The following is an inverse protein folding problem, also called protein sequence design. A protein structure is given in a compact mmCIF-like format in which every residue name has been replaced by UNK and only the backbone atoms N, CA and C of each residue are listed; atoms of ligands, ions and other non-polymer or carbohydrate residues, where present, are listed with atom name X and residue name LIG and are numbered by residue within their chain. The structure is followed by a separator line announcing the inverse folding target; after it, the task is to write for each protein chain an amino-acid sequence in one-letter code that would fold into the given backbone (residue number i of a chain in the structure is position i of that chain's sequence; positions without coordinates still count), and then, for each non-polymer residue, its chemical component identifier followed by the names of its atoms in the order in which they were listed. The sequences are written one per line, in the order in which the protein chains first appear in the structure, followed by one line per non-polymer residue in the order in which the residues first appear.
data_IF_206722222337
#
_entry.id   IF_206722222337
#
_cell.length_a   1.000
_cell.length_b   1.000
_cell.length_c   1.000
_cell.angle_alpha   90.00
_cell.angle_beta   90.00
_cell.angle_gamma   90.00
#
_symmetry.space_group_name_H-M   'P 1'
#
loop_
_entity.id
_entity.type
_entity.pdbx_description
1 polymer ?
#
# COMPACT_ATOMS: atom_id res chain seq x y z
N UNK A 1 -8.25 31.28 2.58
CA UNK A 1 -8.65 29.91 1.67
C UNK A 1 -7.68 28.69 1.87
N UNK A 2 -6.86 28.05 2.87
CA UNK A 2 -6.23 27.18 2.43
C UNK A 2 -6.55 25.60 1.72
N UNK A 3 -6.26 25.59 0.44
CA UNK A 3 -6.73 24.42 -0.18
C UNK A 3 -5.56 23.14 0.39
N UNK A 4 -6.07 22.97 1.21
CA UNK A 4 -5.03 21.59 1.70
C UNK A 4 -5.74 20.12 1.26
N UNK A 5 -5.18 19.54 0.03
CA UNK A 5 -5.40 18.66 -0.19
C UNK A 5 -5.15 17.58 0.91
N UNK A 6 -6.29 16.90 1.71
CA UNK A 6 -6.16 16.16 2.91
C UNK A 6 -5.47 15.01 1.99
N UNK A 7 -3.80 14.96 1.94
CA UNK A 7 -3.28 13.61 1.80
C UNK A 7 -3.63 12.41 2.84
N UNK A 8 -4.80 11.27 2.67
CA UNK A 8 -5.47 10.57 3.43
C UNK A 8 -4.29 9.38 3.14
N UNK A 9 -3.46 9.07 3.46
CA UNK A 9 -2.47 8.12 3.22
C UNK A 9 -2.96 6.87 3.11
N UNK A 10 -3.66 5.98 2.77
CA UNK A 10 -4.02 4.65 2.78
C UNK A 10 -2.96 3.49 2.60
N UNK A 11 -2.44 2.98 3.83
CA UNK A 11 -2.02 1.69 3.78
C UNK A 11 -2.91 0.57 3.85
N UNK A 12 -2.05 -0.27 2.73
CA UNK A 12 -2.97 -1.80 2.81
C UNK A 12 -1.95 -2.57 3.35
N UNK A 13 -1.98 -3.46 4.36
CA UNK A 13 -0.97 -3.66 5.72
C UNK A 13 -0.60 -5.11 5.77
N UNK A 14 -1.87 -6.02 5.34
CA UNK A 14 -1.16 -7.02 5.25
C UNK A 14 -0.27 -7.62 4.07
N UNK A 15 0.33 -7.04 3.42
CA UNK A 15 1.19 -7.45 2.70
C UNK A 15 2.66 -6.71 3.46
N UNK A 16 2.69 -6.37 4.40
CA UNK A 16 4.09 -5.60 5.14
C UNK A 16 4.88 -6.59 5.45
N UNK A 17 6.11 -6.46 5.16
CA UNK A 17 7.07 -7.01 5.65
C UNK A 17 7.77 -6.54 7.20
N UNK A 18 8.18 -7.32 8.30
CA UNK A 18 8.74 -6.74 9.46
C UNK A 18 9.96 -7.96 9.31
N UNK A 19 11.08 -7.31 9.79
CA UNK A 19 12.35 -7.75 9.88
C UNK A 19 12.26 -8.90 11.19
N UNK A 20 12.39 -9.86 10.54
CA UNK A 20 12.40 -11.06 11.94
C UNK A 20 13.83 -11.09 12.34
N UNK A 21 14.23 -11.74 13.72
CA UNK A 21 14.89 -12.32 14.49
C UNK A 21 14.87 -13.48 14.64
N UNK A 22 15.97 -14.46 14.10
CA UNK A 22 15.63 -15.99 13.30
C UNK A 22 15.14 -17.10 14.69
N UNK A 23 14.00 -17.00 14.19
CA UNK A 23 13.12 -17.96 15.14
C UNK A 23 13.01 -19.21 14.47
N UNK A 24 13.25 -20.45 13.99
CA UNK A 24 13.54 -21.80 13.55
C UNK A 24 11.90 -22.04 13.52
N UNK A 25 11.25 -22.85 12.70
CA UNK A 25 10.29 -23.16 12.76
C UNK A 25 9.45 -24.30 13.43
N UNK A 26 9.93 -24.54 14.55
CA UNK A 26 9.33 -25.38 15.87
C UNK A 26 10.06 -25.31 17.72
N UNK A 27 10.31 -24.01 17.48
CA UNK A 27 10.59 -24.29 18.77
C UNK A 27 9.47 -23.21 20.00
N UNK A 28 9.06 -24.37 20.79
CA UNK A 28 8.31 -23.46 21.76
C UNK A 28 8.64 -21.91 22.39
N UNK A 29 7.82 -21.55 22.31
CA UNK A 29 7.62 -20.22 23.06
C UNK A 29 8.38 -19.58 24.01
N UNK A 30 9.74 -19.63 23.87
CA UNK A 30 10.66 -18.74 24.88
C UNK A 30 10.00 -17.22 24.20
N UNK A 31 8.89 -16.38 24.73
CA UNK A 31 8.30 -15.55 24.53
C UNK A 31 9.52 -14.40 24.94
N UNK A 32 9.91 -13.45 23.73
CA UNK A 32 9.76 -12.32 24.30
C UNK A 32 9.03 -11.50 24.20
N UNK A 33 8.15 -11.61 25.68
CA UNK A 33 6.88 -11.08 25.57
C UNK A 33 7.04 -9.28 25.60
N UNK A 34 6.77 -9.08 24.23
CA UNK A 34 5.66 -7.75 23.90
C UNK A 34 5.02 -7.69 24.90
N UNK A 35 4.98 -7.05 26.02
CA UNK A 35 3.94 -7.28 27.16
C UNK A 35 2.73 -6.71 26.33
N UNK A 36 1.68 -7.42 25.88
CA UNK A 36 0.31 -7.10 25.28
C UNK A 36 -0.73 -6.87 26.29
N UNK A 37 0.15 -6.29 28.22
CA UNK A 37 -1.07 -6.39 28.87
C UNK A 37 -1.28 -4.73 28.52
N UNK A 38 -2.57 -4.38 28.60
CA UNK A 38 -3.60 -3.30 28.55
C UNK A 38 -3.63 -3.36 26.94
N UNK A 39 -3.67 -4.04 25.55
CA UNK A 39 -3.92 -4.32 24.55
C UNK A 39 -5.35 -4.64 24.52
N UNK A 40 -6.46 -3.82 24.52
CA UNK A 40 -7.82 -3.89 24.59
C UNK A 40 -8.23 -4.05 22.78
N UNK A 41 -8.41 -5.52 22.90
CA UNK A 41 -9.32 -6.58 22.29
C UNK A 41 -9.52 -6.17 20.51
N UNK A 42 -9.43 -6.63 19.82
CA UNK A 42 -9.63 -6.25 18.44
C UNK A 42 -8.46 -6.62 17.36
N UNK A 43 -8.09 -7.72 17.04
CA UNK A 43 -6.64 -7.92 16.23
C UNK A 43 -6.92 -7.58 14.72
N UNK A 44 -6.11 -7.04 14.26
CA UNK A 44 -6.57 -6.10 12.48
C UNK A 44 -4.86 -5.85 12.28
N UNK A 45 -4.10 -6.45 11.10
CA UNK A 45 -2.80 -5.60 10.85
C UNK A 45 -2.97 -4.38 10.83
N UNK A 46 -3.99 -3.92 9.97
CA UNK A 46 -4.44 -2.00 10.04
C UNK A 46 -4.17 -1.76 11.73
N UNK A 47 -4.55 -2.22 12.45
CA UNK A 47 -4.60 -1.85 13.80
C UNK A 47 -3.06 -1.55 14.82
N UNK A 48 -2.47 -2.92 14.76
CA UNK A 48 -1.26 -2.80 14.63
C UNK A 48 -0.02 -2.11 14.44
N UNK A 49 -0.20 -1.62 12.69
CA UNK A 49 0.30 -0.56 12.18
C UNK A 49 0.23 1.37 12.89
N UNK A 50 -1.13 1.29 13.11
CA UNK A 50 -1.89 2.28 13.48
C UNK A 50 -0.98 2.78 15.20
N UNK A 51 -0.82 1.52 15.84
CA UNK A 51 -0.61 1.60 17.06
C UNK A 51 1.23 2.15 16.86
N UNK A 52 2.07 1.17 16.05
CA UNK A 52 3.27 1.46 15.79
C UNK A 52 3.65 3.16 15.51
N UNK A 53 2.48 3.82 14.98
CA UNK A 53 2.31 5.19 14.53
C UNK A 53 1.64 6.17 15.88
N UNK A 54 1.14 5.57 16.82
CA UNK A 54 1.09 6.01 17.67
C UNK A 54 2.06 6.23 18.92
N UNK A 55 3.29 5.24 18.97
CA UNK A 55 4.44 5.54 19.45
C UNK A 55 5.35 6.91 18.95
N UNK A 56 5.32 6.55 17.68
CA UNK A 56 6.23 8.14 16.91
C UNK A 56 4.81 9.39 17.00
N UNK A 57 4.03 9.53 17.57
CA UNK A 57 3.56 10.67 17.73
C UNK A 57 2.93 11.01 19.09
N UNK A 58 3.41 12.56 19.31
CA UNK A 58 2.36 12.73 20.48
C UNK A 58 1.41 12.94 20.97
N UNK A 59 0.84 11.53 20.71
CA UNK A 59 -1.14 11.36 20.47
C UNK A 59 -2.15 11.83 21.48
N UNK A 60 -1.17 11.81 22.81
CA UNK A 60 -2.20 12.55 24.02
C UNK A 60 -2.23 13.83 23.44
N UNK A 61 -1.86 14.95 22.71
CA UNK A 61 -1.71 16.42 22.66
C UNK A 61 -2.88 16.58 21.48
N UNK A 62 -3.49 17.25 21.53
CA UNK A 62 -4.95 18.03 20.08
C UNK A 62 -4.14 18.11 19.16
N UNK A 63 -2.86 18.72 18.79
CA UNK A 63 -2.37 18.33 17.63
C UNK A 63 -2.08 16.86 16.87
N UNK A 64 -1.58 16.09 17.89
CA UNK A 64 -1.30 14.44 17.74
C UNK A 64 -2.81 13.79 17.43
N UNK A 65 -3.83 14.11 18.21
CA UNK A 65 -5.10 13.78 17.57
C UNK A 65 -5.43 14.21 16.27
N UNK A 66 -5.39 15.46 15.88
CA UNK A 66 -5.68 15.59 14.71
C UNK A 66 -4.69 14.97 13.56
N UNK A 67 -3.50 14.71 13.77
CA UNK A 67 -2.89 14.22 12.87
C UNK A 67 -3.27 12.86 12.75
N UNK A 68 -3.61 11.91 13.81
CA UNK A 68 -3.99 10.91 13.40
C UNK A 68 -5.34 10.60 12.81
N UNK A 69 -6.41 11.57 13.04
CA UNK A 69 -7.60 11.35 12.44
C UNK A 69 -7.37 11.87 10.92
N UNK A 70 -6.35 12.05 10.67
CA UNK A 70 -5.67 12.08 9.23
C UNK A 70 -5.26 10.97 7.79
N UNK A 71 -4.82 9.89 9.04
CA UNK A 71 -4.43 8.85 8.90
C UNK A 71 -5.76 7.52 8.78
N UNK A 72 -5.82 6.71 7.62
CA UNK A 72 -6.79 5.66 7.19
C UNK A 72 -5.85 4.64 6.91
N UNK A 73 -6.55 3.54 7.82
CA UNK A 73 -5.85 2.43 7.59
C UNK A 73 -6.78 1.22 7.34
N UNK A 74 -6.49 0.06 6.41
CA UNK A 74 -7.56 -1.14 5.67
C UNK A 74 -6.64 -1.95 5.84
N UNK A 75 -7.13 -3.13 5.95
CA UNK A 75 -6.90 -4.89 5.76
C UNK A 75 -7.05 -4.81 4.01
N UNK A 76 -6.63 -5.10 3.11
CA UNK A 76 -6.96 -4.94 2.00
C UNK A 76 -7.25 -3.43 1.53
N UNK A 77 -7.90 -3.39 0.08
CA UNK A 77 -8.26 -1.85 -0.37
C UNK A 77 -10.06 -2.09 -1.16
N UNK A 78 -10.66 -1.55 -0.08
CA UNK A 78 -11.76 -1.50 0.27
C UNK A 78 -12.22 -0.60 -1.31
N UNK A 79 -13.16 -0.34 -1.64
CA UNK A 79 -13.86 0.27 -2.70
C UNK A 79 -14.24 1.81 -1.66
N UNK A 80 -13.52 3.31 -2.12
CA UNK A 80 -13.44 3.89 -3.15
C UNK A 80 -12.36 3.65 -3.50
N UNK A 81 -11.32 3.37 -2.91
CA UNK A 81 -9.57 3.02 -3.61
C UNK A 81 -9.08 2.39 -4.25
N UNK A 82 -9.70 1.56 -4.45
CA UNK A 82 -9.49 0.40 -5.30
C UNK A 82 -8.92 0.84 -7.09
N UNK A 83 -9.64 2.23 -7.23
CA UNK A 83 -9.75 2.67 -8.31
C UNK A 83 -8.93 4.08 -8.57
N UNK A 84 -8.12 4.02 -7.83
CA UNK A 84 -6.71 5.23 -7.04
C UNK A 84 -5.54 4.71 -7.68
N UNK A 85 -4.54 5.66 -8.04
CA UNK A 85 -3.86 5.56 -8.33
C UNK A 85 -2.62 4.91 -7.07
N UNK A 86 -2.16 3.62 -6.35
CA UNK A 86 -1.54 3.61 -5.11
C UNK A 86 -0.08 4.14 -4.97
N UNK A 87 -0.19 4.82 -4.58
CA UNK A 87 1.98 5.03 -4.23
C UNK A 87 2.51 4.44 -3.27
N UNK A 88 4.16 4.59 -3.53
CA UNK A 88 5.03 3.61 -2.97
C UNK A 88 5.63 4.19 -2.54
N UNK A 89 6.37 4.08 -1.01
CA UNK A 89 7.26 4.65 -0.78
C UNK A 89 8.72 3.87 -0.46
N UNK A 90 9.51 4.31 -1.40
CA UNK A 90 10.58 3.78 -2.11
C UNK A 90 11.77 3.41 -0.75
N UNK A 91 11.79 4.47 0.31
CA UNK A 91 12.86 4.18 0.93
C UNK A 91 12.24 3.06 1.99
N UNK A 92 10.60 2.89 2.14
CA UNK A 92 9.98 1.85 3.05
C UNK A 92 10.28 -0.02 2.21
N UNK A 93 10.61 -0.08 1.42
CA UNK A 93 10.58 -1.08 0.43
C UNK A 93 11.20 -2.09 0.91
N UNK A 94 10.96 -3.25 1.22
CA UNK A 94 11.70 -4.36 1.75
C UNK A 94 13.00 -4.54 0.69
N UNK A 95 12.97 -4.93 -0.67
CA UNK A 95 13.59 -4.99 -1.70
C UNK A 95 15.55 -3.78 -1.21
N UNK A 96 14.36 -2.51 -1.03
CA UNK A 96 15.54 -1.26 -0.90
C UNK A 96 16.48 -1.43 0.48
N UNK A 97 16.02 -2.24 1.93
CA UNK A 97 15.83 -2.02 3.02
C UNK A 97 16.59 -3.01 3.56
N UNK A 98 16.67 -3.98 2.91
CA UNK A 98 16.76 -5.82 3.94
C UNK A 98 17.80 -6.06 2.61
N UNK A 99 18.81 -7.27 3.27
CA UNK A 99 19.38 -7.99 2.08
C UNK A 99 18.26 -8.97 1.67
N UNK A 100 18.30 -9.99 0.69
CA UNK A 100 17.82 -11.04 -0.14
C UNK A 100 18.00 -12.15 1.35
N UNK A 101 18.52 -12.27 1.84
CA UNK A 101 19.16 -13.57 2.43
C UNK A 101 18.87 -13.42 4.02
N UNK A 102 18.27 -12.14 4.39
CA UNK A 102 17.71 -11.96 5.72
C UNK A 102 16.26 -12.40 5.94
N UNK A 103 15.80 -13.23 6.90
CA UNK A 103 14.22 -13.43 6.79
C UNK A 103 13.39 -12.81 7.63
N UNK A 104 12.78 -12.44 6.80
CA UNK A 104 11.27 -11.69 7.29
C UNK A 104 10.03 -12.12 7.60
N UNK A 105 9.31 -11.47 8.12
CA UNK A 105 7.87 -12.12 8.61
C UNK A 105 6.89 -11.17 8.04
N UNK A 106 5.75 -11.54 7.48
CA UNK A 106 4.59 -11.38 6.73
C UNK A 106 3.78 -10.70 8.30
N UNK A 107 2.93 -9.48 7.92
CA UNK A 107 2.39 -9.44 8.48
C UNK A 107 0.57 -9.72 9.34
N UNK A 108 0.56 -10.22 7.90
CA UNK A 108 -0.96 -11.04 7.36
C UNK A 108 -0.69 -12.68 7.88
N UNK A 109 0.16 -13.17 8.01
CA UNK A 109 0.68 -14.11 8.52
C UNK A 109 0.63 -13.88 10.25
N UNK A 110 1.52 -13.51 11.05
CA UNK A 110 1.10 -13.33 12.40
C UNK A 110 0.24 -12.57 13.00
N UNK A 111 -0.37 -11.77 12.22
CA UNK A 111 -1.80 -11.44 12.41
C UNK A 111 -3.05 -12.84 12.86
N UNK A 112 -2.78 -13.71 11.60
CA UNK A 112 -3.59 -15.03 12.10
C UNK A 112 -3.39 -15.69 12.52
N UNK A 113 -2.03 -15.70 13.33
CA UNK A 113 -1.92 -16.64 13.87
C UNK A 113 -1.58 -16.21 15.39
N UNK A 114 -1.69 -14.91 15.74
CA UNK A 114 -2.36 -14.51 17.20
C UNK A 114 -3.56 -14.25 16.54
N UNK A 115 -4.61 -15.30 16.02
CA UNK A 115 -6.30 -15.03 15.85
C UNK A 115 -6.62 -14.03 15.83
N UNK A 116 -6.32 -13.37 14.16
CA UNK A 116 -6.70 -12.71 13.50
C UNK A 116 -7.86 -13.62 12.18
N UNK A 117 -9.46 -13.56 12.62
CA UNK A 117 -10.05 -13.93 11.97
C UNK A 117 -10.60 -14.21 10.39
N UNK A 118 -9.98 -12.91 9.76
CA UNK A 118 -11.02 -12.36 8.73
C UNK A 118 -9.87 -12.20 7.21
N UNK A 119 -8.69 -13.34 8.06
CA UNK A 119 -7.44 -13.61 6.55
C UNK A 119 -7.99 -13.96 5.29
N UNK A 120 -9.10 -15.17 5.29
CA UNK A 120 -9.44 -15.69 4.56
C UNK A 120 -10.59 -14.97 3.57
N UNK A 121 -11.30 -14.00 4.19
CA UNK A 121 -12.38 -13.68 3.74
C UNK A 121 -11.14 -12.19 3.04
N UNK A 122 -10.48 -11.49 3.39
CA UNK A 122 -9.83 -10.37 2.66
C UNK A 122 -9.04 -11.17 1.54
N UNK A 123 -8.50 -12.17 1.75
CA UNK A 123 -8.01 -13.16 0.13
C UNK A 123 -9.11 -12.88 -0.44
N UNK A 124 -10.28 -13.64 -0.45
CA UNK A 124 -11.18 -13.64 -1.31
C UNK A 124 -11.70 -12.67 -2.10
N UNK A 125 -11.38 -11.44 -1.02
CA UNK A 125 -12.23 -9.73 -1.79
C UNK A 125 -10.86 -9.65 -2.92
N UNK A 126 -9.22 -9.50 -1.57
CA UNK A 126 -8.68 -9.22 -2.97
C UNK A 126 -8.44 -9.89 -4.05
N UNK A 127 -8.53 -11.15 -4.27
CA UNK A 127 -8.83 -12.02 -5.61
C UNK A 127 -9.66 -11.64 -6.68
N UNK A 128 -10.64 -11.35 -5.63
CA UNK A 128 -12.17 -10.64 -7.19
C UNK A 128 -11.34 -9.24 -7.36
N UNK A 129 -11.13 -8.67 -6.42
CA UNK A 129 -10.27 -7.14 -6.93
C UNK A 129 -8.92 -7.01 -8.05
N UNK A 130 -7.92 -8.23 -7.52
CA UNK A 130 -6.94 -8.45 -8.65
C UNK A 130 -7.93 -9.02 -10.31
N UNK A 131 -9.10 -9.39 -10.38
CA UNK A 131 -9.61 -10.10 -11.72
C UNK A 131 -10.41 -8.73 -11.86
N UNK A 132 -11.06 -8.24 -11.19
CA UNK A 132 -11.85 -6.86 -12.07
C UNK A 132 -10.34 -5.98 -12.58
N UNK A 133 -9.47 -5.60 -11.86
CA UNK A 133 -8.25 -5.05 -11.94
C UNK A 133 -7.08 -5.68 -13.48
N UNK A 134 -7.34 -6.53 -13.36
CA UNK A 134 -6.86 -7.17 -15.02
C UNK A 134 -7.74 -6.84 -16.02
N UNK A 135 -9.21 -7.22 -15.78
CA UNK A 135 -9.72 -7.27 -17.07
C UNK A 135 -9.44 -5.60 -17.48
N UNK A 136 -9.60 -4.42 -16.74
CA UNK A 136 -9.03 -3.11 -16.56
C UNK A 136 -7.77 -2.44 -17.17
N UNK A 137 -6.83 -3.12 -16.85
CA UNK A 137 -5.57 -3.33 -17.72
C UNK A 137 -5.13 -4.15 -19.08
N UNK A 138 -6.41 -4.99 -19.37
CA UNK A 138 -6.02 -5.46 -20.46
C UNK A 138 -6.86 -4.41 -21.68
N UNK A 139 -8.24 -3.83 -21.45
CA UNK A 139 -8.68 -2.69 -22.21
C UNK A 139 -7.86 -1.85 -21.86
N UNK A 140 -7.30 -1.29 -21.13
CA UNK A 140 -6.43 -0.05 -21.04
C UNK A 140 -5.34 -0.45 -21.68
N UNK A 141 -4.52 -1.52 -21.88
CA UNK A 141 -3.28 -1.56 -22.78
C UNK A 141 -3.86 -1.95 -24.14
N UNK A 142 -4.73 -2.44 -24.53
CA UNK A 142 -5.68 -2.45 -25.66
C UNK A 142 -5.66 -0.72 -26.75
N UNK A 143 -6.43 -0.30 -25.23
CA UNK A 143 -6.33 1.22 -25.77
C UNK A 143 -5.20 1.79 -26.29
N UNK A 144 -3.90 1.66 -25.64
CA UNK A 144 -3.00 2.66 -25.64
C UNK A 144 -2.06 2.10 -26.72
N UNK A 145 -2.39 0.67 -27.07
CA UNK A 145 -1.77 0.31 -28.60
C UNK A 145 -2.30 0.95 -29.63
N UNK A 146 -3.59 0.94 -29.56
CA UNK A 146 -4.42 1.55 -30.79
C UNK A 146 -4.21 3.34 -30.99
N UNK A 147 -4.21 3.82 -29.53
CA UNK A 147 -3.81 5.26 -29.82
C UNK A 147 -2.30 5.35 -30.63
N UNK A 148 -1.62 4.99 -29.97
CA UNK A 148 -0.01 4.62 -30.92
C UNK A 148 -0.11 4.28 -31.90
N UNK A 149 -1.24 3.94 -32.60
CA UNK A 149 -0.77 3.54 -34.30
C UNK A 149 -2.01 4.72 -34.77
N UNK A 150 -2.85 5.59 -34.11
CA UNK A 150 -3.61 6.41 -34.25
C UNK A 150 -3.02 7.59 -34.61
N UNK A 151 -1.83 7.68 -33.63
CA UNK A 151 -0.78 8.57 -33.79
C UNK A 151 -0.13 8.81 -34.65
N UNK A 152 0.54 8.38 -34.91
CA UNK A 152 1.47 7.14 -36.08
C UNK A 152 0.86 7.47 -37.80
N UNK A 153 -0.81 7.16 -37.76
CA UNK A 153 -1.08 7.34 -39.16
C UNK A 153 -1.69 8.98 -39.32
N UNK A 154 -1.47 9.60 -38.27
CA UNK A 154 -2.03 11.54 -38.53
C UNK A 154 -1.14 12.16 -38.39
N UNK A 155 0.58 11.69 -38.33
CA UNK A 155 1.42 12.28 -37.82
C UNK A 155 1.97 13.62 -38.67
N UNK A 156 1.95 13.77 -40.21
CA UNK A 156 1.86 14.68 -40.90
C UNK A 156 1.23 15.94 -40.67
N UNK A 157 -0.49 15.58 -39.66
CA UNK A 157 -0.71 16.48 -39.30
C UNK A 157 -1.07 17.57 -37.79
N UNK A 158 -0.12 16.69 -37.51
CA UNK A 158 0.34 17.11 -35.88
C UNK A 158 1.49 17.56 -35.68
N UNK A 159 2.51 17.12 -36.82
CA UNK A 159 3.87 17.91 -36.95
C UNK A 159 4.07 19.00 -36.31
N UNK A 160 3.51 20.07 -36.81
CA UNK A 160 2.97 21.50 -36.10
C UNK A 160 3.42 21.26 -34.92
N UNK A 161 2.56 20.71 -33.98
CA UNK A 161 2.70 20.60 -32.76
C UNK A 161 3.48 20.14 -31.83
N UNK A 162 3.96 18.92 -32.52
CA UNK A 162 4.90 18.03 -32.17
C UNK A 162 5.78 19.10 -31.96
N UNK A 163 6.50 19.84 -32.64
CA UNK A 163 7.49 20.91 -32.53
C UNK A 163 7.41 21.41 -31.51
N UNK A 164 6.78 22.00 -31.64
CA UNK A 164 6.48 23.00 -30.29
C UNK A 164 6.26 22.30 -29.31
N UNK A 165 5.86 20.94 -29.20
CA UNK A 165 5.83 20.52 -27.65
C UNK A 165 6.92 19.69 -27.42
N UNK A 166 8.52 19.49 -28.51
CA UNK A 166 9.40 19.38 -27.99
C UNK A 166 10.09 20.36 -27.86
N UNK A 167 10.23 21.86 -28.22
CA UNK A 167 10.75 22.58 -27.90
C UNK A 167 10.46 23.25 -26.79
N UNK A 168 9.07 22.70 -25.83
CA UNK A 168 9.39 22.81 -24.35
C UNK A 168 9.74 21.71 -23.56
N UNK A 169 10.21 20.47 -24.30
CA UNK A 169 10.98 19.06 -23.86
C UNK A 169 9.48 18.17 -23.32
N UNK A 170 8.49 18.62 -23.76
CA UNK A 170 7.22 18.15 -23.22
C UNK A 170 7.28 16.79 -23.83
N UNK A 171 7.72 16.56 -25.27
CA UNK A 171 7.80 15.38 -25.67
C UNK A 171 9.26 14.59 -25.96
N UNK A 172 9.67 13.71 -24.88
CA UNK A 172 11.30 13.04 -25.68
C UNK A 172 11.38 11.63 -26.67
#
# INVERSE_FOLDING_TARGET
MAKIFKNTVCLSICDRDIRSPLFPSSVKFAVLLIDGRGHLLGRLAALVAKQVLLGMLPHKTKRGQAALDRLKVFDGIPPPYDKRKRMVVPAALKIVRLKPTRKFAVLGRLAHEVGWKYQAITATLEEKRKQKSNLFYKKKKREMKLKKVAEKNVESKIAKYTDVLKQYGVLV
#
